data_IF_541155470564
#
_entry.id   IF_541155470564
#
_cell.length_a   1.000
_cell.length_b   1.000
_cell.length_c   1.000
_cell.angle_alpha   90.00
_cell.angle_beta   90.00
_cell.angle_gamma   90.00
#
_symmetry.space_group_name_H-M   'P 1'
#
loop_
_entity.id
_entity.type
_entity.pdbx_description
1 polymer ?
#
# COMPACT_ATOMS: atom_id res chain seq x y z
N UNK A 1 31.65 -17.69 7.14
CA UNK A 1 30.81 -18.77 6.79
C UNK A 1 29.54 -19.11 8.05
N UNK A 2 28.68 -19.63 7.40
CA UNK A 2 27.19 -20.10 7.88
C UNK A 2 27.57 -21.46 9.04
N UNK A 3 27.23 -20.72 10.32
CA UNK A 3 26.91 -21.92 11.34
C UNK A 3 26.69 -23.56 11.05
N UNK A 4 25.75 -23.27 9.69
CA UNK A 4 25.92 -25.04 9.07
C UNK A 4 27.03 -25.53 9.11
N UNK A 5 27.88 -24.39 8.08
CA UNK A 5 29.15 -24.82 7.33
C UNK A 5 30.26 -25.76 8.77
N UNK A 6 30.15 -24.72 9.83
CA UNK A 6 31.20 -24.65 11.01
C UNK A 6 30.34 -26.30 11.55
N UNK A 7 29.36 -26.38 11.49
CA UNK A 7 28.89 -27.84 12.18
C UNK A 7 28.91 -28.83 11.32
N UNK A 8 28.76 -28.92 10.27
CA UNK A 8 29.08 -30.12 9.64
C UNK A 8 30.76 -29.84 9.07
N UNK A 9 31.72 -29.27 9.23
CA UNK A 9 32.60 -29.32 9.00
C UNK A 9 33.63 -29.58 11.10
N UNK A 10 32.74 -29.81 12.16
CA UNK A 10 32.76 -30.66 13.26
C UNK A 10 32.19 -31.70 13.28
N UNK A 11 31.61 -32.32 12.75
CA UNK A 11 30.44 -33.65 12.57
C UNK A 11 31.58 -34.37 11.67
N UNK A 12 31.97 -33.64 10.28
CA UNK A 12 33.25 -34.57 9.17
C UNK A 12 34.30 -34.88 10.59
N UNK A 13 34.93 -33.84 10.62
CA UNK A 13 36.09 -34.28 11.86
C UNK A 13 36.60 -35.24 13.08
N UNK A 14 34.99 -35.32 13.66
CA UNK A 14 34.61 -36.48 14.12
C UNK A 14 34.65 -37.74 13.84
N UNK A 15 33.73 -37.70 12.84
CA UNK A 15 33.78 -38.98 12.14
C UNK A 15 35.32 -39.63 11.14
N UNK A 16 35.98 -38.39 10.98
CA UNK A 16 37.00 -39.15 10.47
C UNK A 16 37.98 -39.42 11.40
N UNK A 17 37.80 -39.18 12.39
CA UNK A 17 38.74 -39.36 14.18
C UNK A 17 37.91 -41.03 14.54
N UNK A 18 37.01 -41.04 14.25
CA UNK A 18 36.36 -42.65 14.49
C UNK A 18 36.59 -43.49 13.34
N UNK A 19 37.08 -43.31 12.16
CA UNK A 19 37.54 -43.92 10.93
C UNK A 19 38.77 -43.93 11.28
N UNK A 20 39.84 -43.50 11.87
CA UNK A 20 40.99 -43.75 11.98
C UNK A 20 41.24 -44.39 13.54
N UNK A 21 40.30 -44.65 14.70
CA UNK A 21 40.70 -45.05 15.72
C UNK A 21 40.33 -46.51 15.37
N UNK A 22 39.59 -47.01 14.65
CA UNK A 22 39.30 -48.04 14.26
C UNK A 22 40.56 -48.82 13.31
N UNK A 23 41.67 -48.14 12.71
CA UNK A 23 42.19 -48.81 12.04
C UNK A 23 43.29 -48.39 13.05
N UNK A 24 43.53 -47.62 13.85
CA UNK A 24 44.73 -47.74 14.57
C UNK A 24 44.46 -48.87 15.74
N UNK A 25 43.73 -49.17 15.98
CA UNK A 25 43.14 -50.61 17.01
C UNK A 25 43.52 -51.52 16.25
N UNK A 26 43.18 -51.58 14.81
CA UNK A 26 43.48 -52.85 13.92
C UNK A 26 44.97 -53.31 14.06
N UNK A 27 45.68 -52.03 14.09
CA UNK A 27 47.06 -51.92 13.78
C UNK A 27 47.81 -52.48 14.66
N UNK A 28 47.63 -51.79 16.25
CA UNK A 28 48.10 -52.14 17.45
C UNK A 28 48.04 -53.53 18.06
N UNK A 29 46.44 -54.54 17.22
CA UNK A 29 46.34 -55.52 17.48
C UNK A 29 47.31 -56.66 16.60
N UNK A 30 47.54 -56.26 15.58
CA UNK A 30 48.45 -56.55 14.60
C UNK A 30 47.75 -57.80 13.77
N UNK A 31 46.16 -57.33 13.89
CA UNK A 31 45.44 -58.05 13.10
C UNK A 31 44.36 -57.34 11.74
N UNK A 32 44.12 -58.31 10.78
CA UNK A 32 43.77 -57.48 9.89
C UNK A 32 42.27 -56.98 10.10
N UNK A 33 41.73 -56.02 9.32
CA UNK A 33 40.05 -55.25 9.58
C UNK A 33 39.55 -57.14 9.52
N UNK A 34 38.14 -56.73 10.25
CA UNK A 34 37.08 -57.82 10.45
C UNK A 34 36.20 -57.10 9.69
N UNK A 35 35.73 -57.99 9.22
CA UNK A 35 34.16 -58.17 7.85
C UNK A 35 33.42 -56.79 8.72
N UNK A 36 33.46 -56.78 10.03
CA UNK A 36 32.22 -56.22 10.95
C UNK A 36 33.09 -54.60 10.75
N UNK A 37 34.30 -54.47 11.10
CA UNK A 37 35.10 -53.17 10.91
C UNK A 37 35.18 -52.36 9.82
N UNK A 38 35.24 -53.19 8.58
CA UNK A 38 35.05 -53.24 6.86
C UNK A 38 33.15 -52.29 7.07
N UNK A 39 32.49 -53.03 7.17
CA UNK A 39 31.53 -52.54 7.08
C UNK A 39 31.09 -51.28 8.07
N UNK A 40 31.55 -51.19 9.32
CA UNK A 40 31.73 -49.69 10.03
C UNK A 40 32.45 -48.46 9.01
N UNK A 41 33.97 -49.05 8.63
CA UNK A 41 34.50 -47.82 7.86
C UNK A 41 33.68 -47.74 6.90
N UNK A 42 32.93 -48.38 6.07
CA UNK A 42 32.15 -47.94 4.90
C UNK A 42 31.13 -46.94 5.13
N UNK A 43 30.31 -47.68 6.17
CA UNK A 43 29.29 -46.40 7.12
C UNK A 43 30.12 -45.31 7.25
N UNK A 44 30.74 -44.99 8.09
CA UNK A 44 31.37 -43.36 8.55
C UNK A 44 31.93 -43.19 6.98
N UNK A 45 32.79 -43.39 6.05
CA UNK A 45 33.23 -42.64 4.91
C UNK A 45 31.69 -42.57 4.17
N UNK A 46 30.53 -43.37 3.94
CA UNK A 46 29.62 -43.18 3.32
C UNK A 46 29.06 -42.03 3.85
N UNK A 47 29.06 -41.33 5.32
CA UNK A 47 28.43 -40.36 5.74
C UNK A 47 29.05 -38.96 5.59
N UNK A 48 30.43 -38.96 5.89
CA UNK A 48 31.41 -38.17 5.31
C UNK A 48 31.33 -37.50 4.01
N UNK A 49 31.12 -38.48 2.99
CA UNK A 49 30.79 -38.21 1.61
C UNK A 49 29.50 -37.08 1.36
N UNK A 50 28.69 -37.64 2.54
CA UNK A 50 27.44 -37.23 2.90
C UNK A 50 27.78 -35.44 2.88
N UNK A 51 28.24 -35.53 3.89
CA UNK A 51 28.65 -34.06 4.64
C UNK A 51 29.57 -33.18 3.67
N UNK A 52 30.38 -33.87 2.89
CA UNK A 52 31.92 -33.22 2.21
C UNK A 52 30.07 -32.65 0.80
N UNK A 53 29.14 -33.06 0.29
CA UNK A 53 28.36 -33.08 -0.78
C UNK A 53 27.60 -31.77 0.07
N UNK A 54 26.72 -32.23 1.13
CA UNK A 54 26.52 -30.85 1.53
C UNK A 54 27.16 -29.41 2.22
N UNK A 55 28.36 -29.39 2.37
CA UNK A 55 29.20 -28.78 2.22
C UNK A 55 29.33 -27.74 1.02
N UNK A 56 30.18 -28.63 0.18
CA UNK A 56 29.80 -28.05 -1.33
C UNK A 56 29.29 -27.40 -1.83
N UNK A 57 27.09 -28.18 -1.62
CA UNK A 57 26.51 -27.45 -1.83
C UNK A 57 26.11 -25.93 -1.24
N UNK A 58 26.62 -25.75 0.18
CA UNK A 58 26.08 -24.52 1.07
C UNK A 58 26.83 -23.67 0.51
N UNK A 59 28.40 -24.42 0.22
CA UNK A 59 29.55 -23.23 -0.28
C UNK A 59 29.09 -22.10 -1.89
N UNK A 60 28.32 -23.13 -2.38
CA UNK A 60 28.09 -22.87 -4.22
C UNK A 60 26.64 -22.26 -3.82
N UNK A 61 25.97 -22.34 -2.73
CA UNK A 61 24.65 -21.35 -2.47
C UNK A 61 25.13 -19.84 -2.00
N UNK A 62 26.25 -20.12 -0.87
CA UNK A 62 26.93 -18.64 -0.43
C UNK A 62 27.57 -17.53 -1.89
N UNK A 63 28.25 -18.79 -2.37
CA UNK A 63 29.32 -17.64 -3.39
C UNK A 63 27.80 -17.35 -4.67
N UNK A 64 26.82 -17.78 -5.06
CA UNK A 64 25.73 -17.57 -6.00
C UNK A 64 25.03 -16.42 -4.91
N UNK A 65 24.87 -16.13 -3.82
CA UNK A 65 24.82 -15.05 -2.77
C UNK A 65 25.82 -13.84 -3.25
N UNK A 66 26.73 -14.05 -2.85
CA UNK A 66 27.69 -13.55 -3.10
C UNK A 66 27.94 -12.77 -4.39
N UNK A 67 27.60 -13.31 -5.34
CA UNK A 67 27.74 -12.54 -6.86
C UNK A 67 26.27 -11.53 -7.25
N UNK A 68 25.36 -12.56 -6.62
CA UNK A 68 24.09 -11.49 -6.60
C UNK A 68 24.22 -10.27 -5.93
N UNK A 69 24.73 -10.60 -4.73
CA UNK A 69 25.31 -9.35 -3.64
C UNK A 69 26.14 -8.17 -4.52
N UNK A 70 26.89 -9.04 -5.29
CA UNK A 70 27.68 -7.82 -6.23
C UNK A 70 27.94 -7.33 -7.45
N UNK A 71 26.49 -8.22 -7.75
CA UNK A 71 25.58 -7.50 -8.95
C UNK A 71 24.74 -6.79 -8.28
N UNK A 72 24.12 -6.43 -7.62
CA UNK A 72 23.61 -5.40 -6.86
C UNK A 72 23.74 -4.56 -6.37
N UNK A 73 24.82 -4.51 -5.93
CA UNK A 73 25.53 -3.90 -5.70
C UNK A 73 26.24 -2.59 -6.87
N UNK A 74 26.51 -3.16 -7.97
CA UNK A 74 26.58 -2.69 -9.83
C UNK A 74 25.39 -1.67 -9.77
N UNK A 75 24.28 -1.91 -9.58
CA UNK A 75 22.82 -1.73 -10.19
C UNK A 75 22.45 -0.70 -8.93
N UNK A 76 23.11 -0.62 -7.90
CA UNK A 76 22.72 0.21 -6.60
C UNK A 76 23.88 1.37 -6.86
N UNK A 77 23.52 2.08 -7.71
CA UNK A 77 24.48 3.07 -7.30
C UNK A 77 24.68 3.34 -5.52
N UNK A 78 25.75 3.73 -5.05
CA UNK A 78 26.13 3.79 -3.62
C UNK A 78 25.34 4.99 -3.42
N UNK A 79 24.08 4.68 -2.73
CA UNK A 79 23.22 5.47 -2.06
C UNK A 79 23.72 6.01 -0.90
N UNK A 80 25.22 6.81 -0.80
CA UNK A 80 25.63 7.11 0.62
C UNK A 80 24.38 7.68 1.48
N UNK A 81 23.87 6.81 2.84
CA UNK A 81 23.39 7.15 3.29
C UNK A 81 22.92 8.94 3.95
N UNK A 82 22.74 10.08 2.81
CA UNK A 82 22.48 11.35 3.24
C UNK A 82 21.76 11.62 4.16
N UNK A 83 22.34 12.24 5.52
CA UNK A 83 21.94 12.66 6.33
C UNK A 83 20.81 13.34 5.90
N UNK A 84 19.57 13.16 5.85
CA UNK A 84 18.82 14.15 5.45
C UNK A 84 18.25 15.23 6.15
N UNK A 85 18.45 14.83 7.73
CA UNK A 85 18.48 15.76 8.91
C UNK A 85 19.59 17.17 8.95
N UNK A 86 20.65 16.58 7.49
CA UNK A 86 21.54 17.46 7.83
C UNK A 86 21.17 18.54 6.25
N UNK A 87 20.89 17.99 5.49
CA UNK A 87 19.77 18.67 4.45
C UNK A 87 19.16 19.79 4.78
N UNK A 88 18.12 19.16 5.67
CA UNK A 88 16.77 19.93 6.16
C UNK A 88 17.60 20.82 7.10
N UNK A 89 18.28 21.11 7.88
CA UNK A 89 18.98 21.79 8.70
C UNK A 89 19.41 22.79 7.89
N UNK A 90 20.66 22.65 6.59
CA UNK A 90 21.06 23.53 5.75
C UNK A 90 20.31 24.34 5.36
N UNK A 91 18.95 24.42 5.12
CA UNK A 91 17.75 25.06 4.41
C UNK A 91 17.09 25.86 5.23
N UNK A 92 17.01 25.32 6.81
CA UNK A 92 16.96 25.71 7.45
C UNK A 92 17.85 27.11 7.99
N UNK A 93 19.28 27.04 7.97
CA UNK A 93 20.22 27.48 8.46
C UNK A 93 20.67 28.82 7.19
N UNK A 94 19.66 28.52 5.75
CA UNK A 94 20.01 29.58 4.90
C UNK A 94 20.65 29.10 4.00
N UNK A 95 21.61 27.85 4.28
CA UNK A 95 22.79 27.56 3.21
C UNK A 95 22.12 27.07 1.82
N UNK A 96 21.05 26.89 1.87
CA UNK A 96 19.91 26.15 0.50
C UNK A 96 18.98 26.77 0.26
N UNK A 97 18.35 27.39 -0.84
CA UNK A 97 17.38 28.09 -0.64
C UNK A 97 16.04 26.76 -1.55
N UNK A 98 15.90 25.90 -0.83
CA UNK A 98 14.99 25.03 -1.20
C UNK A 98 15.68 23.68 -1.74
N UNK A 99 14.60 22.84 -1.59
CA UNK A 99 14.65 21.71 -2.17
C UNK A 99 13.84 20.83 -2.73
N UNK A 100 13.53 20.41 -4.11
CA UNK A 100 12.22 19.56 -4.42
C UNK A 100 12.52 18.51 -4.25
N UNK A 101 11.63 17.85 -3.62
CA UNK A 101 11.62 16.37 -2.86
C UNK A 101 10.67 15.69 -4.54
N UNK A 102 11.49 15.31 -5.21
CA UNK A 102 11.12 14.69 -6.07
C UNK A 102 10.74 12.74 -5.91
N UNK A 103 9.74 12.38 -5.82
CA UNK A 103 10.12 10.67 -6.33
C UNK A 103 10.50 10.24 -7.53
N UNK A 104 11.16 9.78 -7.35
CA UNK A 104 12.15 9.12 -8.28
C UNK A 104 12.09 7.94 -9.17
N UNK A 105 11.10 8.58 -10.05
CA UNK A 105 10.84 7.10 -10.94
C UNK A 105 11.66 7.84 -12.42
N UNK A 106 13.03 7.17 -12.51
CA UNK A 106 13.95 7.34 -13.53
C UNK A 106 15.44 8.04 -13.41
N UNK A 107 16.22 7.71 -13.46
CA UNK A 107 17.49 8.04 -13.04
C UNK A 107 18.35 9.31 -14.12
N UNK A 108 17.78 10.52 -14.72
CA UNK A 108 18.19 11.27 -15.79
C UNK A 108 18.21 12.68 -14.79
N UNK A 109 19.57 13.21 -15.00
CA UNK A 109 19.87 14.66 -14.45
C UNK A 109 19.23 15.51 -13.42
N UNK A 110 19.65 15.90 -12.70
CA UNK A 110 20.01 17.23 -12.18
C UNK A 110 18.90 17.75 -11.48
N UNK A 111 18.01 17.32 -10.45
CA UNK A 111 17.31 17.90 -9.42
C UNK A 111 17.40 17.17 -8.38
N UNK A 112 16.66 17.52 -7.32
CA UNK A 112 17.22 17.40 -5.48
C UNK A 112 16.33 16.16 -5.20
N UNK A 113 16.98 15.41 -4.73
CA UNK A 113 16.55 13.62 -4.37
C UNK A 113 15.53 14.51 -3.18
N UNK A 114 14.42 13.92 -3.07
CA UNK A 114 13.59 14.10 -1.81
C UNK A 114 14.48 12.56 -1.23
N UNK A 115 14.48 12.28 0.60
CA UNK A 115 14.91 11.44 1.18
C UNK A 115 13.93 10.49 0.91
N UNK A 116 13.72 9.19 0.63
CA UNK A 116 13.01 8.31 0.11
C UNK A 116 12.46 7.81 1.46
N UNK A 117 12.79 7.98 2.60
CA UNK A 117 12.56 8.41 3.96
C UNK A 117 11.28 9.17 4.20
N UNK A 118 11.75 10.31 3.82
CA UNK A 118 10.80 11.09 4.24
C UNK A 118 9.28 11.05 2.90
N UNK A 119 9.53 10.64 2.39
CA UNK A 119 7.83 10.21 0.73
C UNK A 119 7.69 9.18 1.53
N UNK A 120 8.26 8.05 2.40
CA UNK A 120 7.60 6.60 2.58
C UNK A 120 6.67 7.02 3.59
N UNK A 121 7.22 8.02 4.50
CA UNK A 121 6.69 8.09 6.13
C UNK A 121 5.35 8.54 5.26
N UNK A 122 5.22 9.86 5.04
CA UNK A 122 4.31 10.49 4.34
C UNK A 122 2.98 9.14 3.55
N UNK A 123 3.85 8.26 2.76
CA UNK A 123 2.49 7.72 1.72
C UNK A 123 2.18 6.80 2.67
N UNK A 124 2.75 5.94 3.73
CA UNK A 124 2.42 5.30 5.25
C UNK A 124 1.17 6.34 5.88
N UNK A 125 1.16 7.82 5.89
CA UNK A 125 -0.09 8.17 6.90
C UNK A 125 -1.21 8.54 5.92
N UNK A 126 -0.76 8.53 4.36
CA UNK A 126 -2.03 8.90 3.46
C UNK A 126 -2.91 7.32 3.54
N UNK A 127 -2.18 6.02 3.44
CA UNK A 127 -2.50 5.19 3.63
C UNK A 127 -3.08 4.79 4.81
N UNK A 128 -2.86 5.32 6.32
CA UNK A 128 -3.59 5.21 7.74
C UNK A 128 -4.74 6.00 7.43
N UNK A 129 -4.15 7.32 6.82
CA UNK A 129 -5.24 8.47 7.09
C UNK A 129 -6.84 7.66 6.60
N UNK A 130 -6.44 7.54 5.18
CA UNK A 130 -7.90 6.73 4.43
C UNK A 130 -7.64 5.43 3.69
N UNK A 131 -8.51 4.68 3.96
CA UNK A 131 -8.13 3.62 3.46
C UNK A 131 -8.76 3.85 1.67
N UNK A 132 -9.04 4.35 0.81
CA UNK A 132 -9.19 4.87 -0.75
C UNK A 132 -7.48 4.84 -1.09
N UNK A 133 -6.23 5.48 -0.49
CA UNK A 133 -5.33 5.22 -0.83
C UNK A 133 -4.64 4.01 -0.62
N UNK A 134 -5.29 2.77 -0.06
CA UNK A 134 -4.62 1.43 -0.29
C UNK A 134 -5.57 0.34 -1.05
N UNK A 135 -6.83 1.10 -1.17
CA UNK A 135 -7.72 0.69 -2.22
C UNK A 135 -8.47 0.75 -3.59
N UNK A 136 -7.33 2.12 -3.93
CA UNK A 136 -7.35 2.24 -5.34
C UNK A 136 -6.25 2.39 -5.91
N UNK A 137 -6.47 2.31 -7.29
CA UNK A 137 -5.28 2.96 -8.51
C UNK A 137 -4.93 4.12 -8.45
N UNK A 138 -3.10 4.16 -8.01
CA UNK A 138 -2.91 5.53 -7.68
C UNK A 138 -1.85 5.60 -8.79
N UNK A 139 -2.21 6.80 -9.69
CA UNK A 139 -1.71 7.45 -10.76
C UNK A 139 -0.53 8.19 -10.53
N UNK A 140 0.51 7.89 -10.75
CA UNK A 140 1.95 9.36 -10.06
C UNK A 140 2.47 10.14 -11.17
N UNK A 141 2.19 11.37 -11.42
CA UNK A 141 2.31 11.81 -13.06
C UNK A 141 3.52 13.03 -12.65
N UNK A 142 4.59 13.42 -13.27
CA UNK A 142 6.03 14.50 -13.04
C UNK A 142 5.03 16.04 -13.66
N UNK A 143 4.38 16.23 -13.92
CA UNK A 143 3.34 17.24 -14.10
C UNK A 143 2.21 17.01 -13.56
N UNK A 144 1.84 18.75 -13.74
CA UNK A 144 0.01 19.11 -13.62
C UNK A 144 -0.85 19.45 -14.58
N UNK A 145 -0.43 18.69 -16.13
CA UNK A 145 -1.21 18.90 -16.90
C UNK A 145 -2.78 17.82 -16.98
N UNK A 146 -3.57 18.14 -17.63
CA UNK A 146 -4.56 17.52 -17.63
C UNK A 146 -4.53 15.98 -18.01
N UNK A 147 -4.31 14.74 -17.05
CA UNK A 147 -4.39 14.06 -17.80
C UNK A 147 -5.97 13.00 -18.06
N UNK A 148 -5.68 12.48 -19.33
CA UNK A 148 -7.11 12.07 -20.07
C UNK A 148 -6.69 10.31 -20.41
N UNK A 149 -7.70 9.80 -19.72
CA UNK A 149 -7.76 8.47 -19.50
C UNK A 149 -9.24 7.81 -20.33
N UNK A 150 -8.72 7.16 -21.28
CA UNK A 150 -10.20 6.58 -22.07
C UNK A 150 -11.04 5.40 -20.97
N UNK A 151 -12.31 5.61 -21.34
CA UNK A 151 -12.81 4.79 -20.40
C UNK A 151 -14.08 4.14 -21.40
N UNK A 152 -14.45 3.19 -21.25
CA UNK A 152 -15.97 2.58 -21.99
C UNK A 152 -16.94 3.07 -20.99
N UNK A 153 -17.88 3.61 -21.99
CA UNK A 153 -18.92 3.97 -21.25
C UNK A 153 -20.06 2.48 -21.59
N UNK A 154 -19.77 2.01 -22.88
CA UNK A 154 -20.96 1.28 -22.99
C UNK A 154 -20.29 0.19 -24.35
N UNK A 155 -20.45 -1.40 -23.94
CA UNK A 155 -19.86 -2.27 -24.78
C UNK A 155 -20.85 -2.57 -26.14
N UNK A 156 -20.06 -2.55 -26.94
CA UNK A 156 -20.66 -3.09 -28.50
C UNK A 156 -22.12 -4.45 -28.02
N UNK A 157 -23.44 -4.40 -28.66
CA UNK A 157 -24.03 -5.41 -28.42
C UNK A 157 -23.14 -6.34 -29.18
N UNK A 158 -23.45 -7.79 -29.18
CA UNK A 158 -22.96 -8.86 -29.74
C UNK A 158 -24.43 -10.04 -29.93
N UNK A 159 -24.82 -10.22 -30.92
CA UNK A 159 -25.78 -11.19 -31.24
C UNK A 159 -25.65 -12.48 -32.00
N UNK A 160 -26.13 -13.55 -31.54
CA UNK A 160 -26.25 -14.49 -32.64
C UNK A 160 -26.98 -14.62 -33.83
N UNK A 161 -26.09 -14.64 -34.65
CA UNK A 161 -26.49 -14.38 -36.66
C UNK A 161 -26.61 -15.76 -37.07
N UNK A 162 -27.84 -15.60 -37.60
CA UNK A 162 -28.16 -16.99 -38.38
C UNK A 162 -27.37 -16.93 -39.67
N UNK A 163 -27.03 -18.03 -39.89
CA UNK A 163 -25.75 -18.72 -41.10
C UNK A 163 -26.59 -17.58 -42.38
N UNK A 164 -26.10 -16.80 -43.29
CA UNK A 164 -26.81 -16.09 -44.05
C UNK A 164 -27.14 -14.72 -44.01
N UNK A 165 -27.79 -14.68 -42.44
CA UNK A 165 -28.43 -13.17 -42.34
C UNK A 165 -26.90 -11.97 -41.95
N UNK A 166 -27.21 -10.97 -42.34
CA UNK A 166 -26.73 -9.98 -42.19
C UNK A 166 -26.28 -9.57 -40.15
N UNK A 167 -24.81 -9.89 -40.34
CA UNK A 167 -24.21 -9.20 -38.61
C UNK A 167 -24.68 -7.56 -38.24
N UNK A 168 -25.29 -7.35 -37.25
CA UNK A 168 -25.84 -6.19 -37.22
C UNK A 168 -24.25 -4.87 -36.71
N UNK A 169 -24.08 -4.37 -37.25
CA UNK A 169 -22.96 -3.43 -36.52
C UNK A 169 -23.30 -2.90 -34.87
N UNK A 170 -22.15 -3.08 -34.34
CA UNK A 170 -22.64 -2.58 -32.99
C UNK A 170 -21.13 -1.66 -32.46
N UNK A 171 -21.04 -0.74 -32.00
CA UNK A 171 -19.74 0.40 -32.23
C UNK A 171 -19.78 0.30 -30.34
N UNK A 172 -18.39 0.26 -29.48
CA UNK A 172 -18.25 0.41 -28.19
C UNK A 172 -18.73 2.08 -27.80
N UNK A 173 -18.90 2.47 -26.78
CA UNK A 173 -19.07 3.97 -26.70
C UNK A 173 -18.04 4.26 -25.99
N UNK A 174 -17.16 5.04 -26.31
CA UNK A 174 -15.70 5.80 -25.32
C UNK A 174 -16.30 7.02 -24.68
N UNK A 175 -15.68 7.25 -23.79
CA UNK A 175 -15.77 8.59 -22.62
C UNK A 175 -14.22 8.97 -22.33
N UNK A 176 -14.23 10.27 -22.34
CA UNK A 176 -13.05 10.13 -21.25
C UNK A 176 -13.03 10.97 -20.00
N UNK A 177 -11.89 10.37 -18.93
CA UNK A 177 -12.10 10.48 -17.52
C UNK A 177 -11.07 11.33 -17.55
N UNK A 178 -11.19 12.93 -17.28
CA UNK A 178 -10.22 14.42 -17.50
C UNK A 178 -9.82 14.09 -15.65
N UNK A 179 -8.83 14.16 -15.35
CA UNK A 179 -8.04 14.37 -14.08
C UNK A 179 -6.87 15.30 -13.63
N UNK A 180 -7.23 16.09 -13.27
CA UNK A 180 -6.73 17.48 -12.55
C UNK A 180 -5.69 17.68 -11.66
N UNK A 181 -4.91 18.53 -11.29
CA UNK A 181 -4.42 18.58 -10.43
C UNK A 181 -4.68 19.83 -9.39
N UNK A 182 -5.54 18.97 -8.15
CA UNK A 182 -5.76 20.07 -6.97
C UNK A 182 -4.45 20.24 -6.05
N UNK A 183 -4.55 21.51 -5.60
CA UNK A 183 -3.73 21.54 -4.70
C UNK A 183 -4.15 21.79 -3.26
N UNK A 184 -3.14 21.12 -2.54
CA UNK A 184 -3.33 20.95 -0.85
C UNK A 184 -1.64 21.54 -0.32
N UNK A 185 -2.17 22.02 0.72
CA UNK A 185 -0.95 22.88 0.81
C UNK A 185 -0.85 23.33 2.68
N UNK A 186 -0.30 23.06 3.47
CA UNK A 186 0.21 23.43 4.83
C UNK A 186 1.48 24.61 4.81
N UNK A 187 1.41 25.69 5.59
CA UNK A 187 2.25 26.48 5.83
C UNK A 187 2.48 26.90 7.84
N UNK A 188 3.43 26.20 8.03
CA UNK A 188 3.82 26.38 9.03
C UNK A 188 5.35 26.81 9.75
N UNK A 189 5.08 28.14 10.29
CA UNK A 189 6.27 28.92 11.03
C UNK A 189 6.85 28.67 12.53
N UNK A 190 7.71 28.66 12.03
CA UNK A 190 8.30 27.97 13.95
C UNK A 190 9.72 29.06 14.37
N UNK A 191 9.94 29.54 15.44
CA UNK A 191 10.70 30.24 15.73
C UNK A 191 12.21 30.04 15.64
N UNK A 192 12.98 30.99 15.30
CA UNK A 192 14.65 30.26 14.92
C UNK A 192 15.26 29.91 16.81
N UNK A 193 14.81 30.82 17.70
CA UNK A 193 15.44 30.15 19.04
C UNK A 193 14.71 28.36 19.41
N UNK A 194 13.80 28.53 18.80
CA UNK A 194 13.25 26.81 19.09
C UNK A 194 14.09 25.70 18.05
N UNK A 195 14.36 25.80 17.28
CA UNK A 195 15.08 25.61 15.92
C UNK A 195 16.27 25.39 16.94
N UNK A 196 16.85 26.14 16.94
CA UNK A 196 18.59 26.01 17.46
C UNK A 196 18.38 25.69 19.01
N UNK A 197 17.75 25.62 19.64
CA UNK A 197 17.81 25.17 21.31
C UNK A 197 17.15 23.69 21.44
N UNK A 198 16.35 23.23 20.00
CA UNK A 198 15.77 22.00 20.25
C UNK A 198 16.98 20.52 20.12
N UNK A 199 16.84 19.83 20.77
CA UNK A 199 17.76 18.26 20.74
C UNK A 199 16.44 17.77 20.02
N UNK A 200 15.70 17.80 19.46
CA UNK A 200 15.03 17.04 18.34
C UNK A 200 14.60 17.58 17.23
N UNK A 201 14.68 16.55 16.13
CA UNK A 201 14.66 17.56 14.62
C UNK A 201 12.94 17.74 14.35
N UNK A 202 12.84 19.19 14.71
CA UNK A 202 11.46 19.75 14.72
C UNK A 202 11.01 20.08 13.14
N UNK A 203 11.93 19.73 12.28
CA UNK A 203 12.23 19.83 10.97
C UNK A 203 11.08 18.46 10.40
N UNK A 204 11.61 17.09 10.76
CA UNK A 204 10.83 15.71 10.87
C UNK A 204 9.68 15.98 11.66
N UNK A 205 9.10 16.35 12.66
CA UNK A 205 8.27 16.57 13.40
C UNK A 205 7.20 17.61 12.53
N UNK A 206 7.43 18.74 12.15
CA UNK A 206 6.16 19.60 11.24
C UNK A 206 6.16 18.93 10.13
N UNK A 207 7.09 18.12 9.14
CA UNK A 207 6.64 17.58 8.14
C UNK A 207 5.80 16.29 8.14
N UNK A 208 6.15 15.67 9.23
CA UNK A 208 5.16 14.70 9.96
C UNK A 208 3.62 15.35 9.85
N UNK A 209 3.33 16.16 10.98
CA UNK A 209 2.12 16.74 11.73
C UNK A 209 1.76 17.22 10.03
N UNK A 210 2.14 17.88 9.47
CA UNK A 210 1.76 18.82 7.77
C UNK A 210 1.12 17.67 6.88
N UNK A 211 1.89 16.68 6.97
CA UNK A 211 1.50 15.26 6.03
C UNK A 211 0.77 14.94 6.42
N UNK A 212 0.36 14.55 7.53
CA UNK A 212 -0.74 14.05 8.30
C UNK A 212 -2.26 14.89 7.99
N UNK A 213 -2.47 16.24 8.01
CA UNK A 213 -3.23 17.27 7.93
C UNK A 213 -3.66 17.06 6.53
N UNK A 214 -2.61 17.55 5.08
CA UNK A 214 -2.82 16.89 4.20
C UNK A 214 -3.35 15.67 3.45
N UNK A 215 -3.03 14.50 4.52
CA UNK A 215 -3.48 13.20 4.05
C UNK A 215 -4.86 13.30 4.12
N UNK A 216 -5.10 13.94 5.79
CA UNK A 216 -7.32 13.81 6.16
C UNK A 216 -7.84 14.75 5.31
N UNK A 217 -7.26 15.78 4.96
CA UNK A 217 -7.52 16.94 4.18
C UNK A 217 -8.10 16.03 2.86
N UNK A 218 -6.86 15.73 1.33
CA UNK A 218 -7.30 15.21 0.96
C UNK A 218 -8.10 13.77 0.65
N UNK A 219 -7.99 13.31 2.10
CA UNK A 219 -8.73 12.00 1.89
C UNK A 219 -10.10 12.43 2.18
N UNK A 220 -10.52 13.03 2.97
CA UNK A 220 -11.89 13.71 3.00
C UNK A 220 -12.66 14.03 1.32
N UNK A 221 -11.57 15.18 0.81
CA UNK A 221 -12.20 15.43 -0.77
C UNK A 221 -12.25 14.01 -1.48
N UNK A 222 -10.41 12.81 -1.58
CA UNK A 222 -11.15 12.03 -2.29
C UNK A 222 -12.54 10.96 -2.15
N UNK A 223 -12.90 10.78 -0.74
CA UNK A 223 -14.07 10.30 -0.24
C UNK A 223 -15.56 10.93 -0.73
N UNK A 224 -15.85 12.21 -0.20
CA UNK A 224 -16.78 13.19 -0.74
C UNK A 224 -16.92 14.15 -1.59
N UNK A 225 -15.87 14.85 -2.15
CA UNK A 225 -15.86 16.02 -2.72
C UNK A 225 -16.22 16.21 -4.21
N UNK A 226 -16.86 17.08 -4.55
CA UNK A 226 -18.07 17.77 -5.91
C UNK A 226 -17.23 17.39 -7.27
N UNK A 227 -15.79 17.33 -6.91
CA UNK A 227 -15.37 17.33 -8.82
C UNK A 227 -15.62 18.66 -9.07
N UNK A 228 -15.48 19.94 -8.73
CA UNK A 228 -15.64 21.08 -9.34
C UNK A 228 -14.31 22.43 -8.63
N UNK A 229 -14.20 22.25 -7.60
CA UNK A 229 -13.03 22.83 -6.53
C UNK A 229 -12.40 22.49 -6.48
N UNK A 230 -12.44 21.15 -6.11
CA UNK A 230 -11.92 19.77 -5.28
C UNK A 230 -12.20 18.31 -6.25
N UNK A 231 -11.35 17.38 -5.54
CA UNK A 231 -11.37 16.12 -6.38
C UNK A 231 -12.92 15.30 -6.57
N UNK A 232 -12.86 14.57 -7.81
CA UNK A 232 -14.07 14.19 -7.49
C UNK A 232 -13.99 12.65 -7.03
N UNK A 233 -14.98 13.31 -5.30
CA UNK A 233 -15.30 11.82 -4.53
C UNK A 233 -15.62 10.61 -4.94
N UNK A 234 -15.30 9.06 -4.44
CA UNK A 234 -15.75 7.99 -4.50
C UNK A 234 -17.60 7.94 -4.23
N UNK A 235 -17.99 8.89 -3.32
CA UNK A 235 -19.08 9.22 -2.91
C UNK A 235 -19.97 9.93 -3.65
N UNK A 236 -19.49 10.56 -4.55
CA UNK A 236 -20.08 11.73 -5.69
C UNK A 236 -20.47 10.56 -6.87
N UNK A 237 -18.68 10.14 -7.06
CA UNK A 237 -18.80 9.49 -8.94
C UNK A 237 -19.47 8.18 -8.84
N UNK A 238 -19.97 7.63 -7.58
CA UNK A 238 -20.46 6.16 -7.53
C UNK A 238 -22.08 6.39 -8.03
N UNK A 239 -22.58 5.13 -8.64
CA UNK A 239 -24.04 5.23 -8.49
C UNK A 239 -25.26 4.91 -7.87
N UNK A 240 -26.05 5.06 -8.00
CA UNK A 240 -27.21 4.53 -7.33
C UNK A 240 -27.59 3.16 -7.12
N UNK A 241 -27.25 2.55 -6.12
CA UNK A 241 -27.13 0.91 -5.95
C UNK A 241 -28.80 0.43 -5.44
N UNK A 242 -29.25 1.23 -4.03
CA UNK A 242 -30.16 0.61 -3.65
C UNK A 242 -30.28 2.49 -2.51
N UNK A 243 -31.71 2.51 -2.78
CA UNK A 243 -32.63 3.32 -1.57
C UNK A 243 -32.90 3.32 -0.34
N UNK A 244 -32.60 3.33 0.94
CA UNK A 244 -32.98 2.32 2.05
C UNK A 244 -34.94 3.10 2.20
N UNK A 245 -35.31 1.93 2.55
CA UNK A 245 -36.76 2.39 3.01
C UNK A 245 -37.07 2.60 4.58
N UNK A 246 -36.17 2.27 5.31
CA UNK A 246 -36.31 2.73 6.73
C UNK A 246 -35.91 4.26 7.06
N UNK A 247 -36.79 4.95 8.14
CA UNK A 247 -36.99 6.28 8.71
C UNK A 247 -35.18 6.40 9.41
N UNK A 248 -34.87 7.14 9.16
CA UNK A 248 -33.89 7.14 9.66
C UNK A 248 -32.24 7.17 9.00
N UNK A 249 -32.28 6.28 7.73
CA UNK A 249 -31.45 6.34 6.52
C UNK A 249 -30.50 4.74 7.04
N UNK A 250 -31.10 4.11 8.26
CA UNK A 250 -30.17 3.22 8.82
C UNK A 250 -30.31 1.49 8.11
N UNK A 251 -29.42 1.26 7.35
CA UNK A 251 -29.19 0.46 6.38
C UNK A 251 -29.90 -1.49 7.07
N UNK A 252 -31.49 -1.92 6.18
CA UNK A 252 -31.58 -2.95 6.70
C UNK A 252 -30.52 -4.28 6.40
N UNK A 253 -30.48 -5.59 6.51
CA UNK A 253 -30.56 -6.65 6.31
C UNK A 253 -29.93 -6.67 4.34
N UNK A 254 -31.48 -6.92 3.88
CA UNK A 254 -32.18 -6.58 2.72
C UNK A 254 -31.23 -5.70 2.14
N UNK A 255 -31.21 -4.33 2.52
CA UNK A 255 -30.93 -2.98 1.02
C UNK A 255 -29.14 -3.74 1.49
N UNK A 256 -28.77 -4.65 2.14
CA UNK A 256 -27.33 -4.69 1.81
C UNK A 256 -26.91 -6.03 0.80
N UNK A 257 -27.85 -6.99 0.94
CA UNK A 257 -28.24 -8.45 -0.16
C UNK A 257 -28.38 -7.05 -0.93
N UNK A 258 -29.12 -6.43 -1.78
CA UNK A 258 -29.69 -5.81 -2.53
C UNK A 258 -28.87 -4.96 -3.41
N UNK A 259 -27.75 -4.13 -2.37
CA UNK A 259 -26.79 -3.33 -2.73
C UNK A 259 -25.70 -4.07 -3.25
N UNK A 260 -25.33 -5.42 -3.03
CA UNK A 260 -24.38 -6.66 -3.43
C UNK A 260 -24.57 -6.90 -4.59
N UNK A 261 -26.06 -6.90 -4.88
CA UNK A 261 -26.94 -7.62 -6.36
C UNK A 261 -27.05 -6.30 -7.65
N UNK A 262 -26.96 -5.69 -6.97
CA UNK A 262 -27.35 -3.88 -7.64
C UNK A 262 -25.95 -3.91 -8.53
N UNK A 263 -24.87 -4.36 -8.27
CA UNK A 263 -23.51 -4.66 -9.14
C UNK A 263 -23.56 -5.48 -10.06
N UNK A 264 -23.61 -5.27 -11.71
CA UNK A 264 -23.55 -6.61 -12.67
C UNK A 264 -21.95 -7.31 -12.55
N UNK A 265 -21.50 -8.01 -11.63
CA UNK A 265 -20.11 -8.18 -12.09
C UNK A 265 -19.79 -9.54 -12.13
N UNK A 266 -18.85 -10.39 -13.02
CA UNK A 266 -18.60 -11.70 -13.13
C UNK A 266 -17.93 -12.00 -11.82
N UNK A 267 -17.04 -10.87 -11.53
CA UNK A 267 -15.98 -11.80 -9.95
C UNK A 267 -16.19 -10.54 -9.30
N UNK A 268 -17.31 -11.32 -8.45
CA UNK A 268 -17.79 -10.55 -7.20
C UNK A 268 -16.48 -10.55 -5.84
N UNK A 269 -15.67 -11.77 -6.21
CA UNK A 269 -14.83 -11.57 -5.25
C UNK A 269 -13.75 -10.56 -5.12
N UNK A 270 -13.80 -9.88 -5.86
CA UNK A 270 -12.45 -8.82 -5.76
C UNK A 270 -13.31 -7.65 -5.38
N UNK A 271 -14.33 -7.30 -5.06
CA UNK A 271 -15.11 -5.87 -4.81
C UNK A 271 -15.31 -6.16 -2.87
N UNK A 272 -15.25 -5.03 -2.66
CA UNK A 272 -15.20 -4.17 -1.10
C UNK A 272 -16.32 -3.36 -0.66
N UNK A 273 -16.39 -3.36 0.68
CA UNK A 273 -17.73 -2.39 1.01
C UNK A 273 -16.31 -1.16 1.73
N UNK A 274 -16.72 0.35 1.19
CA UNK A 274 -16.55 1.53 1.71
C UNK A 274 -18.10 1.53 2.70
N UNK A 275 -17.48 1.77 4.58
CA UNK A 275 -18.30 2.23 5.57
C UNK A 275 -18.37 3.18 5.77
N UNK A 276 -18.96 4.20 6.47
CA UNK A 276 -18.75 5.15 7.50
C UNK A 276 -19.12 4.22 9.18
N UNK A 277 -17.63 4.89 9.63
CA UNK A 277 -17.86 3.97 11.29
C UNK A 277 -19.17 4.05 11.79
N UNK A 278 -20.42 5.07 11.60
CA UNK A 278 -21.80 4.88 11.90
C UNK A 278 -22.59 4.14 11.56
N UNK A 279 -22.42 3.88 9.89
CA UNK A 279 -22.93 2.71 9.19
C UNK A 279 -22.48 1.21 9.77
N UNK A 280 -21.46 0.92 10.26
CA UNK A 280 -20.70 -0.03 10.58
C UNK A 280 -20.93 -0.53 12.01
N UNK A 281 -21.26 0.76 13.02
CA UNK A 281 -22.21 0.48 14.03
C UNK A 281 -23.63 -0.11 13.67
N UNK A 282 -24.05 0.59 12.85
CA UNK A 282 -25.63 0.32 12.67
C UNK A 282 -25.50 -1.37 12.04
N UNK A 283 -24.94 -1.61 11.03
CA UNK A 283 -24.61 -3.16 10.63
C UNK A 283 -24.39 -4.13 11.34
N UNK A 284 -23.45 -3.38 12.07
CA UNK A 284 -23.41 -4.66 13.69
C UNK A 284 -24.62 -4.87 14.94
N UNK A 285 -25.50 -3.77 14.61
CA UNK A 285 -26.36 -3.70 15.68
C UNK A 285 -27.54 -4.62 14.91
N UNK A 286 -27.67 -5.05 13.31
CA UNK A 286 -28.71 -5.75 12.91
C UNK A 286 -29.15 -6.62 13.66
N UNK A 287 -30.23 -7.36 14.03
CA UNK A 287 -31.06 -8.32 14.86
C UNK A 287 -31.73 -9.19 13.72
N UNK A 288 -31.66 -10.74 14.01
CA UNK A 288 -32.21 -11.62 13.72
C UNK A 288 -34.30 -12.33 14.23
N UNK A 289 -34.74 -12.60 13.68
CA UNK A 289 -36.07 -12.35 15.01
C UNK A 289 -36.03 -13.19 15.94
N UNK A 290 -35.15 -13.58 16.11
CA UNK A 290 -34.74 -14.17 17.41
C UNK A 290 -33.73 -13.47 18.40
N UNK A 291 -33.87 -11.81 18.26
CA UNK A 291 -33.34 -11.09 18.62
C UNK A 291 -31.55 -11.07 18.70
N UNK A 292 -30.92 -12.32 17.96
CA UNK A 292 -29.52 -12.14 17.73
C UNK A 292 -28.73 -11.54 16.78
N UNK A 293 -27.57 -10.99 16.71
CA UNK A 293 -26.99 -10.39 16.08
C UNK A 293 -26.34 -11.05 14.52
N UNK A 294 -26.59 -10.84 14.15
CA UNK A 294 -26.68 -11.36 12.69
C UNK A 294 -24.99 -11.36 12.25
N UNK A 295 -24.54 -9.87 12.56
CA UNK A 295 -23.19 -9.97 12.20
C UNK A 295 -22.19 -9.90 13.49
N UNK A 296 -21.85 -11.01 13.89
CA UNK A 296 -20.95 -11.14 14.71
C UNK A 296 -19.65 -11.07 14.09
N UNK A 297 -18.61 -10.02 14.77
CA UNK A 297 -17.27 -10.12 15.06
C UNK A 297 -16.46 -11.10 14.58
N UNK A 298 -15.80 -10.53 13.16
CA UNK A 298 -15.50 -12.20 12.95
C UNK A 298 -13.59 -12.27 13.84
N UNK A 299 -13.64 -13.08 14.67
CA UNK A 299 -12.65 -13.14 15.46
C UNK A 299 -11.29 -13.99 14.12
N UNK A 300 -11.06 -13.32 13.07
CA UNK A 300 -10.29 -13.85 11.97
C UNK A 300 -9.11 -13.38 11.90
N UNK A 301 -7.95 -14.04 12.00
CA UNK A 301 -6.50 -13.99 12.10
C UNK A 301 -6.00 -12.63 11.23
N UNK A 302 -6.69 -12.26 10.57
CA UNK A 302 -6.26 -11.14 9.71
C UNK A 302 -6.69 -9.43 10.41
N UNK A 303 -7.93 -9.90 11.03
CA UNK A 303 -8.59 -8.70 11.84
C UNK A 303 -9.18 -7.75 11.15
N UNK A 304 -9.44 -8.18 9.86
CA UNK A 304 -10.25 -7.58 8.57
C UNK A 304 -11.64 -7.89 9.26
N UNK A 305 -12.90 -6.92 8.92
CA UNK A 305 -14.13 -7.53 8.82
C UNK A 305 -14.35 -7.60 7.46
N UNK A 306 -15.86 -8.88 7.46
CA UNK A 306 -16.36 -9.55 6.57
C UNK A 306 -17.84 -8.96 6.20
N UNK A 307 -18.04 -9.01 5.50
CA UNK A 307 -19.60 -8.63 5.03
C UNK A 307 -19.92 -9.23 3.51
N UNK A 308 -21.00 -10.11 3.86
CA UNK A 308 -21.31 -11.45 2.80
C UNK A 308 -19.89 -11.83 2.03
N UNK A 309 -19.00 -11.45 2.36
CA UNK A 309 -17.43 -12.98 1.56
C UNK A 309 -16.60 -11.22 1.57
N UNK A 310 -17.37 -10.37 1.37
CA UNK A 310 -16.10 -8.83 0.75
C UNK A 310 -15.70 -8.55 2.32
N UNK A 311 -14.77 -7.98 1.74
CA UNK A 311 -13.62 -6.92 2.98
C UNK A 311 -14.67 -5.54 3.17
N UNK A 312 -14.49 -5.30 4.43
CA UNK A 312 -15.21 -4.42 4.53
C UNK A 312 -14.06 -3.37 4.87
N UNK A 313 -14.19 -1.62 4.20
CA UNK A 313 -13.31 -0.66 4.53
C UNK A 313 -13.77 0.77 5.75
N UNK A 314 -13.43 0.38 6.55
CA UNK A 314 -14.12 1.79 7.14
C UNK A 314 -13.54 3.06 6.88
N UNK A 315 -13.80 4.06 6.81
CA UNK A 315 -13.91 5.49 6.08
C UNK A 315 -14.34 6.23 6.86
N UNK A 316 -13.86 7.21 7.53
CA UNK A 316 -13.84 8.09 8.79
C UNK A 316 -14.41 9.51 8.17
N UNK A 317 -13.92 9.48 6.74
CA UNK A 317 -14.55 10.61 5.84
C UNK A 317 -15.95 10.66 5.38
N UNK A 318 -16.50 9.33 5.45
CA UNK A 318 -17.83 8.95 4.64
C UNK A 318 -18.75 9.82 5.87
N UNK A 319 -19.90 9.85 4.39
CA UNK A 319 -21.61 10.67 5.24
C UNK A 319 -21.66 9.76 6.57
N UNK A 320 -22.24 9.89 7.48
CA UNK A 320 -22.71 9.26 8.50
C UNK A 320 -24.26 8.98 8.38
N UNK A 321 -24.43 7.78 9.14
CA UNK A 321 -26.09 7.63 9.06
C UNK A 321 -27.03 8.91 9.39
N UNK A 322 -27.68 9.21 8.85
CA UNK A 322 -28.61 10.69 9.39
C UNK A 322 -30.15 10.60 8.88
N UNK A 323 -30.95 10.52 10.08
CA UNK A 323 -31.96 10.26 9.62
C UNK A 323 -32.70 11.20 8.89
N UNK A 324 -32.37 12.57 8.46
CA UNK A 324 -32.79 13.21 7.59
C UNK A 324 -32.50 13.75 6.44
N UNK A 325 -31.07 13.14 6.08
CA UNK A 325 -30.84 13.17 4.76
C UNK A 325 -30.95 12.01 4.14
N UNK A 326 -30.94 11.89 2.43
CA UNK A 326 -30.34 10.78 2.20
C UNK A 326 -28.95 10.72 1.64
N UNK A 327 -28.10 10.74 2.71
CA UNK A 327 -26.98 9.83 2.75
C UNK A 327 -26.35 8.83 2.31
N UNK A 328 -25.29 8.92 1.53
CA UNK A 328 -24.76 7.48 1.36
C UNK A 328 -23.55 7.14 2.06
N UNK A 329 -23.49 6.72 2.94
CA UNK A 329 -23.13 6.31 4.16
C UNK A 329 -22.70 5.00 3.86
N UNK A 330 -22.73 4.21 2.61
CA UNK A 330 -22.22 2.69 2.25
C UNK A 330 -21.89 3.15 0.46
N UNK A 331 -20.71 2.76 0.23
CA UNK A 331 -20.36 2.18 -1.21
C UNK A 331 -19.95 0.91 -1.52
N UNK A 332 -20.28 0.25 -2.66
CA UNK A 332 -19.83 -0.99 -3.14
C UNK A 332 -19.51 -1.20 -4.43
N UNK A 333 -18.63 -1.97 -4.50
CA UNK A 333 -17.95 -2.07 -5.95
C UNK A 333 -16.42 -2.33 -5.66
N UNK A 334 -16.25 -2.45 -6.96
CA UNK A 334 -14.48 -3.02 -7.54
C UNK A 334 -14.01 -0.75 -6.95
N UNK A 335 -13.36 -1.27 -5.80
CA UNK A 335 -12.72 -0.06 -5.29
C UNK A 335 -11.49 0.04 -6.39
N UNK A 336 -10.59 -0.76 -6.86
CA UNK A 336 -9.92 -0.64 -7.70
C UNK A 336 -9.88 0.40 -8.57
N UNK A 337 -11.14 0.66 -8.80
CA UNK A 337 -11.65 1.25 -10.40
C UNK A 337 -12.08 2.82 -10.53
N UNK A 338 -11.54 2.82 -8.76
CA UNK A 338 -11.48 4.16 -8.65
C UNK A 338 -9.88 4.98 -8.70
N UNK A 339 -10.00 5.73 -9.40
CA UNK A 339 -8.29 6.77 -10.10
C UNK A 339 -8.06 7.75 -8.95
N UNK A 340 -6.67 7.29 -8.29
CA UNK A 340 -6.22 8.65 -7.67
C UNK A 340 -4.87 9.43 -8.17
N UNK A 341 -5.34 10.21 -8.98
CA UNK A 341 -3.56 10.74 -9.29
C UNK A 341 -2.97 11.55 -8.48
N UNK A 342 -1.89 11.59 -8.03
CA UNK A 342 -0.81 12.09 -7.65
C UNK A 342 -0.01 12.86 -8.81
N UNK A 343 0.14 14.07 -8.80
CA UNK A 343 1.36 14.89 -9.72
C UNK A 343 2.30 15.55 -8.90
N UNK A 344 3.64 15.54 -9.26
CA UNK A 344 4.93 15.79 -8.59
C UNK A 344 5.34 15.60 -7.59
N UNK A 345 4.15 14.90 -6.64
CA UNK A 345 4.42 14.69 -5.10
C UNK A 345 4.75 15.24 -4.48
N UNK A 346 4.89 15.22 -3.03
CA UNK A 346 5.27 16.47 -1.96
C UNK A 346 6.43 16.77 -1.84
N UNK A 347 5.87 18.41 -1.71
CA UNK A 347 6.92 19.56 -2.07
C UNK A 347 7.23 20.18 -0.95
N UNK A 348 8.64 20.41 -0.25
CA UNK A 348 8.52 21.50 1.05
C UNK A 348 9.16 22.36 0.39
N UNK A 349 9.40 23.58 0.69
CA UNK A 349 9.84 24.47 0.94
C UNK A 349 9.94 25.38 1.98
N UNK A 350 10.93 26.02 2.26
CA UNK A 350 11.40 27.04 3.28
C UNK A 350 11.51 28.41 3.07
N UNK A 351 11.00 29.44 4.04
CA UNK A 351 11.30 31.12 3.75
C UNK A 351 11.86 31.12 5.29
N UNK A 352 12.79 32.03 5.12
CA UNK A 352 13.46 32.80 6.68
C UNK A 352 12.71 34.44 6.19
N UNK A 353 11.83 34.68 5.26
CA UNK A 353 11.72 36.21 4.65
C UNK A 353 10.56 36.32 4.75
N UNK A 354 9.74 35.40 4.74
CA UNK A 354 8.09 35.69 4.75
C UNK A 354 7.58 36.44 6.28
N UNK A 355 8.20 36.15 7.40
CA UNK A 355 7.78 37.02 8.44
C UNK A 355 9.37 37.46 8.79
N UNK A 356 10.14 37.87 8.57
CA UNK A 356 11.22 38.18 8.39
C UNK A 356 11.22 39.12 10.33
N UNK A 357 10.37 39.93 10.58
CA UNK A 357 10.28 41.15 11.99
C UNK A 357 9.76 39.98 13.30
N UNK A 358 9.48 38.68 12.76
CA UNK A 358 8.95 37.90 13.82
C UNK A 358 10.27 36.78 14.16
N UNK A 359 11.23 36.91 13.98
CA UNK A 359 12.47 36.07 13.59
C UNK A 359 11.95 34.35 13.72
N UNK A 360 10.97 34.11 12.53
CA UNK A 360 10.68 32.76 12.13
C UNK A 360 10.89 32.30 10.77
N UNK A 361 10.88 30.84 10.94
CA UNK A 361 11.59 29.98 9.37
C UNK A 361 9.89 29.47 9.07
N UNK A 362 9.85 29.69 7.98
CA UNK A 362 8.08 29.42 7.34
C UNK A 362 8.31 28.31 6.57
N UNK A 363 7.88 26.87 6.76
CA UNK A 363 8.01 25.41 6.13
C UNK A 363 6.02 25.50 5.06
N UNK A 364 6.58 25.56 3.86
CA UNK A 364 5.64 25.34 2.99
C UNK A 364 5.55 23.96 2.59
N UNK A 365 4.68 23.06 2.76
CA UNK A 365 4.67 21.58 2.68
C UNK A 365 3.21 21.80 1.56
N UNK A 366 3.54 21.48 0.28
CA UNK A 366 2.11 20.86 -0.56
C UNK A 366 2.21 19.66 -0.94
N UNK A 367 1.15 19.57 -1.60
CA UNK A 367 0.47 17.98 -2.76
C UNK A 367 -0.32 18.34 -3.25
N UNK A 368 -0.40 17.27 -4.67
CA UNK A 368 -1.10 17.85 -5.77
C UNK A 368 -1.81 16.57 -6.00
N UNK A 369 -3.30 16.16 -6.42
CA UNK A 369 -3.86 15.54 -6.40
C UNK A 369 -5.28 15.78 -6.88
N UNK A 370 -6.18 14.50 -7.70
CA UNK A 370 -6.84 14.65 -8.11
C UNK A 370 -7.71 13.27 -8.49
N UNK A 371 -8.51 12.95 -8.56
CA UNK A 371 -9.55 11.24 -8.53
C UNK A 371 -10.52 11.69 -9.20
N UNK A 372 -11.04 10.32 -9.73
CA UNK A 372 -12.21 9.73 -10.57
C UNK A 372 -12.27 8.74 -10.52
N UNK A 373 -14.02 8.30 -10.97
CA UNK A 373 -14.41 6.87 -11.38
C UNK A 373 -14.03 5.85 -12.56
N UNK A 374 -13.04 5.65 -13.02
CA UNK A 374 -12.86 4.85 -14.45
C UNK A 374 -14.01 3.93 -15.48
N UNK A 375 -14.36 3.06 -14.23
CA UNK A 375 -15.73 1.94 -14.89
C UNK A 375 -17.23 2.09 -13.84
N UNK A 376 -18.37 2.29 -14.17
CA UNK A 376 -19.21 1.89 -13.30
C UNK A 376 -19.57 1.35 -12.39
N UNK A 377 -18.64 0.67 -11.99
CA UNK A 377 -18.28 -0.19 -11.27
C UNK A 377 -18.62 -0.01 -9.62
N UNK A 378 -18.68 0.34 -9.40
CA UNK A 378 -19.25 1.45 -7.90
C UNK A 378 -20.67 1.93 -7.72
N UNK A 379 -21.26 1.65 -6.69
CA UNK A 379 -22.46 1.80 -6.66
C UNK A 379 -22.84 2.28 -4.69
N UNK A 380 -23.66 3.22 -4.48
CA UNK A 380 -23.92 3.42 -3.38
C UNK A 380 -25.29 3.37 -3.07
N UNK A 381 -25.68 3.02 -1.02
CA UNK A 381 -26.48 2.84 -0.54
C UNK A 381 -26.79 4.69 -0.30
N UNK A 382 -28.07 4.70 -0.69
CA UNK A 382 -28.66 6.24 -0.46
C UNK A 382 -29.94 5.88 0.91
N UNK A 383 -29.51 6.67 1.73
CA UNK A 383 -30.58 6.67 3.21
C UNK A 383 -31.59 6.74 2.74
N UNK A 384 -32.84 6.13 2.97
CA UNK A 384 -34.34 6.62 3.32
C UNK A 384 -34.28 7.65 3.69
N UNK A 385 -35.26 8.64 2.89
CA UNK A 385 -35.87 9.79 3.57
C UNK A 385 -37.24 9.83 4.14
N UNK A 386 -37.68 10.24 5.30
CA UNK A 386 -38.90 10.21 5.91
C UNK A 386 -39.78 10.76 5.12
#
# INVERSE_FOLDING_TARGET
MSDFIKGQTEERANLIFQVRDILDRAESEARGLTVDDLGHVERLEARIADIDNGIAVARRSEERQAEVAEAARGFVPAVEARDDSAILRSIAMGEMRGHEFRAALTPTSGSGVVPYAFYDQVFTFLQNSNPLFSTSTIITTTGGNTLQIPKVTAAGTYALTAAGSAIAESNPTLSQLNLGAYKYGALVSLSNEIIADSGVNLLDLVARISSREIAFDAGAALTTGTGTVEPTGIVTASSLGVTGTATGGVPTYENLVDLTYSVAGDNRASYGFMVSTTALAAIRKIKDSAGNFIFAPSISVDGRDYLMGNVIHENASMPAVAATAASKSIVYGKLDDFIVRQAGGIQVATSTDYAFNQDVTTFRVTWRGDSGLGAASVVHFRGGTA
#
